data_IF_032340528336
#
_entry.id   IF_032340528336
#
_cell.length_a   1.000
_cell.length_b   1.000
_cell.length_c   1.000
_cell.angle_alpha   90.00
_cell.angle_beta   90.00
_cell.angle_gamma   90.00
#
_symmetry.space_group_name_H-M   'P 1'
#
loop_
_entity.id
_entity.type
_entity.pdbx_description
1 polymer ?
#
# COMPACT_ATOMS: atom_id res chain seq x y z
N UNK A 1 11.30 24.32 1.54
CA UNK A 1 10.23 23.50 0.25
C UNK A 1 9.99 22.33 1.08
N UNK A 2 11.09 21.90 1.84
CA UNK A 2 10.75 20.04 1.96
C UNK A 2 9.77 19.83 3.19
N UNK A 3 9.21 21.02 3.96
CA UNK A 3 8.74 20.92 5.36
C UNK A 3 7.44 20.87 4.28
N UNK A 4 7.37 21.66 3.29
CA UNK A 4 5.83 21.83 2.68
C UNK A 4 5.12 21.12 2.05
N UNK A 5 6.58 19.87 1.06
CA UNK A 5 6.09 18.72 0.68
C UNK A 5 5.23 17.44 1.80
N UNK A 6 6.43 17.65 2.95
CA UNK A 6 6.04 16.34 3.96
C UNK A 6 4.11 16.90 4.50
N UNK A 7 4.07 17.28 4.94
CA UNK A 7 2.55 18.36 4.92
C UNK A 7 1.62 17.90 4.45
N UNK A 8 2.30 17.85 3.16
CA UNK A 8 1.18 17.37 1.27
C UNK A 8 1.18 16.11 1.33
N UNK A 9 2.26 15.73 2.16
CA UNK A 9 1.72 13.92 1.77
C UNK A 9 0.89 13.35 2.89
N UNK A 10 0.97 14.17 4.30
CA UNK A 10 0.23 13.54 5.27
C UNK A 10 -1.39 14.10 4.74
N UNK A 11 -2.16 13.38 4.10
CA UNK A 11 -3.69 13.91 3.76
C UNK A 11 -5.09 14.09 4.83
N UNK A 12 -4.71 13.82 6.20
CA UNK A 12 -5.49 13.81 6.88
C UNK A 12 -5.47 14.48 8.15
N UNK A 13 -6.62 15.51 8.13
CA UNK A 13 -6.90 15.91 9.44
C UNK A 13 -8.66 16.08 9.66
N UNK A 14 -9.34 15.62 10.57
CA UNK A 14 -10.18 16.07 10.96
C UNK A 14 -10.58 17.23 10.42
N UNK A 15 -12.04 17.68 9.42
CA UNK A 15 -12.27 18.51 9.23
C UNK A 15 -13.42 18.78 10.85
N UNK A 16 -14.12 19.71 10.89
CA UNK A 16 -14.76 20.41 11.43
C UNK A 16 -16.67 19.75 10.90
N UNK A 17 -16.95 19.22 9.93
CA UNK A 17 -17.78 19.11 9.27
C UNK A 17 -17.50 17.74 8.63
N UNK A 18 -16.50 16.53 8.57
CA UNK A 18 -15.98 15.68 8.46
C UNK A 18 -16.82 14.50 9.07
N UNK A 19 -16.93 14.71 10.44
CA UNK A 19 -17.03 13.46 11.68
C UNK A 19 -15.48 13.57 11.93
N UNK A 20 -15.70 12.28 12.55
CA UNK A 20 -14.53 11.69 13.62
C UNK A 20 -13.51 10.63 12.53
N UNK A 21 -12.34 11.18 12.71
CA UNK A 21 -11.18 10.16 12.02
C UNK A 21 -10.03 9.34 12.98
N UNK A 22 -9.71 8.09 12.87
CA UNK A 22 -9.10 7.41 14.03
C UNK A 22 -8.42 6.73 13.03
N UNK A 23 -7.00 6.16 13.87
CA UNK A 23 -6.56 5.02 13.21
C UNK A 23 -6.34 4.15 14.13
N UNK A 24 -6.96 2.70 13.97
CA UNK A 24 -6.89 1.60 14.86
C UNK A 24 -6.03 0.41 14.89
N UNK A 25 -6.11 -0.27 15.46
CA UNK A 25 -5.12 -1.92 15.53
C UNK A 25 -6.34 -3.03 15.12
N UNK A 26 -6.16 -4.09 14.92
CA UNK A 26 -6.92 -5.24 14.88
C UNK A 26 -7.83 -5.38 16.00
N UNK A 27 -7.56 -5.05 17.40
CA UNK A 27 -8.66 -5.06 18.32
C UNK A 27 -9.16 -3.50 18.45
N UNK A 28 -9.47 -2.66 17.20
CA UNK A 28 -10.32 -1.48 17.64
C UNK A 28 -9.39 -0.84 17.95
N UNK A 29 -8.26 -0.61 18.61
CA UNK A 29 -7.56 0.31 19.76
C UNK A 29 -7.06 1.39 19.22
N UNK A 30 -7.20 2.65 19.42
CA UNK A 30 -6.42 3.81 18.27
C UNK A 30 -4.79 3.30 18.49
N UNK A 31 -3.74 3.69 17.38
CA UNK A 31 -2.65 3.36 17.61
C UNK A 31 -1.58 4.32 18.08
N UNK A 32 -0.81 4.69 18.60
CA UNK A 32 0.40 5.47 18.69
C UNK A 32 0.52 6.44 17.92
N UNK A 33 0.74 8.16 18.34
CA UNK A 33 0.96 9.04 17.20
C UNK A 33 1.79 9.47 17.13
N UNK A 34 3.02 7.98 16.66
CA UNK A 34 4.41 8.10 17.07
C UNK A 34 5.09 8.50 14.81
N UNK A 35 3.93 8.42 14.15
CA UNK A 35 3.99 8.38 12.81
C UNK A 35 5.14 7.03 12.17
N UNK A 36 5.14 5.87 13.07
CA UNK A 36 5.85 4.78 12.41
C UNK A 36 4.35 3.15 12.77
N UNK A 37 3.85 3.20 14.00
CA UNK A 37 2.70 2.25 14.43
C UNK A 37 1.39 2.40 13.08
N UNK A 38 1.44 0.97 12.29
CA UNK A 38 0.47 0.86 11.43
C UNK A 38 -0.47 0.61 11.61
N UNK A 39 -1.88 1.14 11.29
CA UNK A 39 -3.31 0.92 11.57
C UNK A 39 -4.30 1.28 11.25
N UNK A 40 -5.50 0.57 10.89
CA UNK A 40 -6.69 0.87 9.39
C UNK A 40 -7.05 2.76 9.75
N UNK A 41 -7.14 3.23 8.78
CA UNK A 41 -8.31 4.05 9.43
C UNK A 41 -10.13 4.04 9.30
N UNK A 42 -10.69 4.11 10.36
CA UNK A 42 -11.47 4.16 10.56
C UNK A 42 -12.47 5.84 10.52
N UNK A 43 -13.46 5.62 10.08
CA UNK A 43 -14.13 7.15 10.07
C UNK A 43 -15.55 6.99 10.37
N UNK A 44 -16.33 8.21 11.22
CA UNK A 44 -17.59 7.80 11.59
C UNK A 44 -17.89 9.51 11.51
N UNK A 45 -19.27 9.42 10.70
CA UNK A 45 -19.97 10.99 10.59
C UNK A 45 -21.00 10.77 9.81
N UNK A 46 -21.60 12.49 9.57
CA UNK A 46 -22.45 12.26 7.86
C UNK A 46 -22.25 12.75 7.00
N UNK A 47 -20.69 12.27 6.74
CA UNK A 47 -20.46 11.96 5.52
C UNK A 47 -20.28 10.77 5.08
N UNK A 48 -20.11 10.20 6.26
CA UNK A 48 -19.91 8.44 5.97
C UNK A 48 -20.73 7.96 5.44
N UNK A 49 -20.65 6.77 3.98
CA UNK A 49 -22.09 6.82 3.18
C UNK A 49 -23.06 5.17 4.76
N UNK A 50 -24.02 4.81 4.12
CA UNK A 50 -25.41 4.44 5.07
C UNK A 50 -24.62 2.55 4.73
N UNK A 51 -24.38 2.11 3.50
CA UNK A 51 -24.02 1.36 3.28
C UNK A 51 -23.68 0.78 1.85
N UNK A 52 -23.05 -0.71 1.75
CA UNK A 52 -23.26 -0.57 -0.33
C UNK A 52 -24.27 -1.07 -0.52
N UNK A 53 -24.74 -0.60 -1.91
CA UNK A 53 -26.46 -0.68 -2.38
C UNK A 53 -26.99 -2.67 -2.92
N UNK A 54 -27.84 -2.71 -2.20
CA UNK A 54 -28.64 -4.08 -2.23
C UNK A 54 -26.94 -5.37 -1.71
N UNK A 55 -26.35 -5.35 -0.94
CA UNK A 55 -25.12 -5.74 -0.46
C UNK A 55 -25.03 -5.36 1.39
N UNK A 56 -25.79 -5.92 2.21
CA UNK A 56 -26.06 -5.83 3.77
C UNK A 56 -24.61 -6.67 4.42
N UNK A 57 -24.22 -7.73 3.43
CA UNK A 57 -23.13 -8.28 3.86
C UNK A 57 -22.04 -7.64 3.79
N UNK A 58 -21.60 -7.31 2.58
CA UNK A 58 -20.51 -6.07 2.50
C UNK A 58 -20.75 -4.72 3.40
N UNK A 59 -21.73 -4.44 4.07
CA UNK A 59 -21.78 -3.63 4.84
C UNK A 59 -21.62 -3.61 5.81
N UNK A 60 -22.23 -4.54 6.40
CA UNK A 60 -21.72 -5.18 7.83
C UNK A 60 -20.35 -5.20 8.09
N UNK A 61 -19.69 -5.78 7.24
CA UNK A 61 -18.19 -6.41 7.55
C UNK A 61 -17.29 -4.75 7.87
N UNK A 62 -17.70 -3.83 6.82
CA UNK A 62 -17.49 -2.90 6.79
C UNK A 62 -17.78 -1.43 8.39
N UNK A 63 -18.85 -2.15 8.33
CA UNK A 63 -19.71 -0.83 9.31
C UNK A 63 -19.86 -1.59 11.05
N UNK A 64 -18.31 -1.87 11.58
CA UNK A 64 -18.41 -2.20 12.85
C UNK A 64 -17.70 -1.79 13.63
N UNK A 65 -18.50 -1.74 15.22
CA UNK A 65 -18.23 -0.93 16.19
C UNK A 65 -18.96 0.59 16.11
N UNK A 66 -19.82 0.77 15.07
CA UNK A 66 -20.20 2.26 15.03
C UNK A 66 -19.53 2.64 13.85
N UNK A 67 -18.17 2.40 13.27
CA UNK A 67 -17.00 2.76 12.73
C UNK A 67 -17.17 2.72 11.34
N UNK A 68 -17.07 3.33 10.16
CA UNK A 68 -16.48 2.95 8.82
C UNK A 68 -14.95 2.62 8.67
N UNK A 69 -14.92 1.45 8.72
CA UNK A 69 -13.38 0.20 8.24
C UNK A 69 -13.40 1.08 7.09
N UNK A 70 -12.16 1.59 6.62
CA UNK A 70 -11.86 2.29 5.23
C UNK A 70 -10.96 1.04 4.29
N UNK A 71 -10.44 0.34 4.82
CA UNK A 71 -10.00 -0.40 4.25
C UNK A 71 -8.04 -0.09 3.74
N UNK A 72 -8.00 1.12 4.27
CA UNK A 72 -6.55 1.93 4.42
C UNK A 72 -5.86 1.74 5.20
N UNK A 73 -4.62 1.26 5.15
CA UNK A 73 -3.59 1.50 6.30
C UNK A 73 -2.70 2.86 6.24
N UNK A 74 -2.42 3.19 7.58
CA UNK A 74 -2.25 4.27 7.97
C UNK A 74 -1.19 4.43 8.97
N UNK A 75 -0.27 6.00 9.30
CA UNK A 75 0.05 5.99 10.84
C UNK A 75 -0.61 7.49 11.17
N UNK A 76 -0.34 7.57 12.29
CA UNK A 76 -0.50 9.29 12.85
C UNK A 76 0.44 9.44 13.22
N UNK A 77 0.89 11.37 12.78
CA UNK A 77 1.74 11.93 13.57
C UNK A 77 2.16 12.37 14.45
N UNK A 78 2.66 12.95 15.50
CA UNK A 78 2.65 13.03 16.34
C UNK A 78 1.87 14.77 16.32
N UNK A 79 1.23 15.75 15.06
CA UNK A 79 1.09 16.54 15.12
C UNK A 79 -0.56 16.21 14.82
N UNK A 80 -1.04 14.70 15.04
CA UNK A 80 -2.37 14.64 14.72
C UNK A 80 -2.70 14.21 13.28
N UNK A 81 -1.50 15.04 12.12
CA UNK A 81 -2.05 14.16 11.33
C UNK A 81 -1.97 12.72 10.61
N UNK A 82 -3.29 12.07 9.89
CA UNK A 82 -2.77 11.01 9.66
C UNK A 82 -2.28 10.98 8.21
N UNK A 83 -1.33 9.77 8.26
CA UNK A 83 -0.36 9.40 6.65
C UNK A 83 -0.99 7.96 5.82
N UNK A 84 -1.32 7.98 4.60
CA UNK A 84 -2.23 6.79 4.19
C UNK A 84 -0.56 6.23 3.31
N UNK A 85 -0.64 4.75 4.10
CA UNK A 85 0.52 4.39 3.26
C UNK A 85 0.56 3.48 2.37
N UNK A 86 -0.71 3.07 2.66
CA UNK A 86 -0.97 1.93 1.51
C UNK A 86 -2.60 0.89 1.49
N UNK A 87 -3.31 0.48 0.90
CA UNK A 87 -4.53 -0.86 1.46
C UNK A 87 -3.58 -1.49 2.63
N UNK A 88 -4.56 -1.68 3.19
CA UNK A 88 -4.22 -3.35 4.25
C UNK A 88 -4.05 -4.44 3.31
N UNK A 89 -5.17 -4.32 2.63
CA UNK A 89 -5.13 -5.96 1.55
C UNK A 89 -3.42 -5.96 0.56
N UNK A 90 -2.98 -4.81 0.53
CA UNK A 90 -1.92 -4.52 -0.13
C UNK A 90 -0.81 -4.01 0.43
N UNK A 91 -0.52 -4.12 2.19
CA UNK A 91 0.66 -4.06 3.20
C UNK A 91 0.43 -5.68 2.84
N UNK A 92 2.42 -5.46 2.63
CA UNK A 92 3.01 -7.11 2.42
C UNK A 92 3.17 -7.49 4.20
N UNK A 93 3.32 -8.81 4.38
CA UNK A 93 3.84 -9.42 5.76
C UNK A 93 5.03 -10.05 5.75
N UNK A 94 6.22 -9.39 6.01
CA UNK A 94 7.07 -10.28 5.67
C UNK A 94 8.30 -10.74 6.62
N UNK A 95 8.21 -12.18 7.16
CA UNK A 95 9.05 -12.30 8.20
C UNK A 95 8.56 -11.58 9.66
N UNK A 96 6.92 -10.64 9.81
CA UNK A 96 6.51 -10.43 10.48
C UNK A 96 6.92 -8.31 10.89
N UNK A 97 7.55 -8.42 9.25
CA UNK A 97 7.46 -6.95 9.40
C UNK A 97 6.38 -6.35 8.10
N UNK A 98 5.86 -5.65 8.58
CA UNK A 98 4.78 -4.60 7.71
C UNK A 98 5.37 -3.55 6.30
N UNK A 99 5.42 -4.02 5.25
CA UNK A 99 5.91 -3.63 3.85
C UNK A 99 4.80 -2.96 3.48
N UNK A 100 5.23 -1.95 3.28
CA UNK A 100 4.31 -0.99 2.06
C UNK A 100 4.67 -0.80 1.15
N UNK A 101 3.55 -1.67 0.22
CA UNK A 101 3.62 -1.98 -1.34
C UNK A 101 4.03 -0.21 -2.10
N UNK A 102 3.11 0.54 -1.67
CA UNK A 102 3.60 1.68 -2.33
C UNK A 102 5.03 2.63 -2.20
N UNK A 103 5.32 1.98 -0.97
CA UNK A 103 6.61 3.08 -0.78
C UNK A 103 7.79 2.41 -1.49
N UNK A 104 7.58 1.09 -1.85
CA UNK A 104 8.66 0.15 -2.53
C UNK A 104 8.32 0.53 -4.02
N UNK A 105 7.14 0.90 -4.78
CA UNK A 105 6.81 1.15 -5.80
C UNK A 105 7.34 2.65 -6.10
N UNK A 106 7.14 3.61 -5.19
CA UNK A 106 7.80 5.06 -5.46
C UNK A 106 9.58 5.30 -5.47
N UNK A 107 9.78 4.10 -4.63
CA UNK A 107 11.34 3.88 -4.79
C UNK A 107 11.78 3.25 -6.18
N UNK A 108 11.42 2.75 -6.88
CA UNK A 108 11.53 2.18 -7.85
C UNK A 108 11.10 2.72 -9.29
N UNK A 109 10.15 3.21 -8.95
CA UNK A 109 9.44 4.77 -9.88
C UNK A 109 10.72 5.66 -10.55
N UNK A 110 12.18 5.96 -8.97
CA UNK A 110 13.29 6.49 -9.65
C UNK A 110 14.37 6.70 -10.20
N UNK A 111 14.14 4.73 -10.93
CA UNK A 111 14.84 4.27 -11.44
C UNK A 111 15.08 4.69 -13.12
N UNK A 112 15.99 4.98 -13.75
CA UNK A 112 15.79 6.00 -14.82
C UNK A 112 15.03 5.04 -15.98
N UNK A 113 15.34 3.66 -15.67
CA UNK A 113 14.80 2.72 -16.77
C UNK A 113 13.55 2.51 -16.55
N UNK A 114 12.48 2.45 -15.53
CA UNK A 114 10.80 2.18 -15.23
C UNK A 114 10.09 3.06 -15.21
N UNK A 115 9.36 2.48 -16.12
CA UNK A 115 8.18 3.45 -16.54
C UNK A 115 6.71 3.29 -15.61
N UNK A 116 6.78 1.73 -15.63
CA UNK A 116 5.44 1.48 -13.94
C UNK A 116 6.14 1.00 -13.42
N UNK A 117 5.66 0.09 -11.78
CA UNK A 117 5.77 -0.89 -11.09
C UNK A 117 4.31 -1.00 -10.59
N UNK A 118 4.33 -2.72 -9.95
CA UNK A 118 3.82 -2.61 -9.17
C UNK A 118 4.22 -4.01 -8.33
N UNK A 119 3.91 -3.49 -6.91
CA UNK A 119 4.79 -4.41 -6.31
C UNK A 119 3.41 -5.35 -5.33
N UNK A 120 3.52 -6.74 -5.28
CA UNK A 120 2.69 -7.66 -4.61
C UNK A 120 3.39 -8.39 -3.57
N UNK A 121 2.85 -8.66 -2.42
CA UNK A 121 3.69 -9.79 -2.12
C UNK A 121 2.87 -11.13 -2.49
N UNK A 122 3.84 -11.80 -2.54
CA UNK A 122 4.06 -13.41 -3.01
C UNK A 122 4.22 -14.18 -1.75
N UNK A 123 3.52 -15.41 -1.79
CA UNK A 123 3.92 -16.19 -1.14
C UNK A 123 5.61 -16.96 -0.96
N UNK A 124 6.39 -16.65 0.33
CA UNK A 124 7.73 -17.37 0.30
C UNK A 124 7.55 -18.31 1.06
N UNK A 125 8.49 -19.58 1.14
CA UNK A 125 8.81 -20.00 2.32
C UNK A 125 9.14 -19.93 3.64
N UNK A 126 10.16 -19.41 3.58
CA UNK A 126 10.78 -18.94 4.74
C UNK A 126 9.95 -17.58 5.73
N UNK A 127 9.27 -17.04 4.88
CA UNK A 127 9.03 -15.26 5.30
C UNK A 127 7.15 -15.25 5.34
N UNK A 128 6.37 -16.19 4.76
CA UNK A 128 5.24 -16.23 4.95
C UNK A 128 5.10 -15.44 3.12
N UNK A 129 5.11 -14.38 3.07
CA UNK A 129 5.13 -13.45 1.94
C UNK A 129 6.79 -12.80 1.51
N UNK A 130 6.74 -12.07 0.60
CA UNK A 130 7.69 -11.24 0.03
C UNK A 130 7.58 -10.35 -1.15
N UNK A 131 7.99 -9.17 -0.98
CA UNK A 131 7.72 -8.32 -1.68
C UNK A 131 8.53 -9.12 -3.65
N UNK A 132 7.81 -8.73 -4.58
CA UNK A 132 7.74 -9.21 -5.68
C UNK A 132 7.42 -8.18 -6.89
N UNK A 133 8.23 -7.44 -7.75
CA UNK A 133 8.16 -6.39 -8.20
C UNK A 133 7.63 -7.00 -9.86
N UNK A 134 6.44 -6.27 -10.75
CA UNK A 134 6.27 -6.37 -12.02
C UNK A 134 6.27 -5.15 -12.20
N UNK A 135 7.28 -4.89 -13.18
CA UNK A 135 8.40 -3.70 -14.09
C UNK A 135 7.88 -3.61 -15.43
N UNK A 136 7.36 -2.39 -15.68
CA UNK A 136 7.50 -2.01 -17.11
C UNK A 136 8.71 -1.30 -17.16
N UNK A 137 9.34 -1.33 -18.30
CA UNK A 137 10.57 -0.54 -18.81
C UNK A 137 10.09 0.40 -19.78
N UNK A 138 10.86 1.64 -19.56
CA UNK A 138 10.32 2.67 -20.77
C UNK A 138 10.83 2.29 -22.00
N UNK A 139 10.64 2.29 -23.12
CA UNK A 139 10.91 2.71 -24.69
C UNK A 139 12.56 2.53 -25.00
N UNK A 140 13.27 1.52 -24.93
CA UNK A 140 14.65 1.63 -25.51
C UNK A 140 15.67 1.89 -24.13
N UNK A 141 14.86 1.35 -22.57
CA UNK A 141 15.34 1.51 -21.68
C UNK A 141 15.78 -0.52 -21.37
N UNK A 142 17.04 -0.37 -20.97
CA UNK A 142 16.97 -1.80 -20.48
C UNK A 142 17.61 -1.60 -18.74
N UNK A 143 17.16 -2.65 -18.41
CA UNK A 143 17.53 -2.99 -16.89
C UNK A 143 17.61 -4.73 -16.52
N UNK A 144 18.46 -4.63 -15.49
CA UNK A 144 18.57 -6.20 -15.19
C UNK A 144 17.85 -6.15 -13.35
N UNK A 145 17.16 -7.70 -13.11
CA UNK A 145 16.59 -7.84 -12.12
C UNK A 145 17.51 -7.66 -10.94
N UNK A 146 18.61 -8.09 -10.77
CA UNK A 146 19.54 -7.26 -9.78
C UNK A 146 20.01 -5.93 -9.94
N UNK A 147 19.87 -5.22 -10.76
CA UNK A 147 20.16 -4.15 -11.02
C UNK A 147 18.74 -3.14 -10.51
N UNK A 148 17.59 -3.86 -10.60
CA UNK A 148 16.29 -3.25 -9.81
C UNK A 148 16.33 -3.18 -8.39
N UNK A 149 16.75 -4.46 -7.96
CA UNK A 149 16.97 -5.66 -6.97
C UNK A 149 17.96 -4.50 -5.90
N UNK A 150 19.26 -3.97 -6.39
CA UNK A 150 20.24 -3.56 -5.46
C UNK A 150 20.03 -2.11 -5.56
N UNK A 151 19.41 -1.42 -6.42
CA UNK A 151 18.67 -0.09 -6.27
C UNK A 151 17.76 0.65 -5.41
N UNK A 152 16.58 -1.04 -5.05
CA UNK A 152 16.04 -0.55 -4.26
C UNK A 152 16.48 -0.98 -2.66
N UNK A 153 17.98 -1.64 -2.19
CA UNK A 153 18.49 -2.10 -1.64
C UNK A 153 19.35 -0.90 -1.21
N UNK A 154 19.90 -0.25 -2.05
CA UNK A 154 20.44 0.83 -1.98
C UNK A 154 19.84 2.09 -1.18
N UNK A 155 18.83 1.80 -1.27
CA UNK A 155 17.54 3.40 -0.81
C UNK A 155 16.55 3.05 0.31
N UNK A 156 16.67 1.58 0.51
CA UNK A 156 15.31 0.88 1.29
C UNK A 156 15.81 0.11 2.09
N UNK A 157 15.11 0.11 3.69
CA UNK A 157 15.81 -1.27 4.71
C UNK A 157 15.96 -2.35 3.48
N UNK A 158 16.98 -3.50 3.74
CA UNK A 158 17.12 -4.44 3.08
C UNK A 158 16.01 -5.17 3.09
N UNK A 159 15.30 -5.62 4.40
CA UNK A 159 13.44 -6.67 4.19
C UNK A 159 13.00 -5.95 3.14
N UNK A 160 12.65 -4.41 2.75
CA UNK A 160 12.07 -4.06 2.29
C UNK A 160 11.83 -4.24 0.33
N UNK A 161 13.38 -4.55 -0.12
CA UNK A 161 14.05 -4.56 -1.29
C UNK A 161 13.26 -5.61 -1.70
N UNK A 162 12.59 -5.86 -3.01
CA UNK A 162 11.78 -7.22 -3.53
C UNK A 162 12.52 -8.22 -3.95
N UNK A 163 12.42 -9.45 -3.49
CA UNK A 163 13.09 -10.60 -3.61
C UNK A 163 12.83 -11.19 -5.01
N UNK A 164 12.04 -10.79 -5.93
CA UNK A 164 12.27 -11.15 -7.63
C UNK A 164 11.58 -10.00 -8.26
N UNK A 165 11.80 -9.81 -9.45
CA UNK A 165 11.25 -9.11 -10.35
C UNK A 165 10.83 -9.41 -11.65
N UNK A 166 9.55 -9.73 -12.28
CA UNK A 166 9.36 -9.98 -13.26
C UNK A 166 8.62 -8.31 -14.63
N UNK A 167 9.76 -8.84 -15.12
CA UNK A 167 9.14 -7.54 -16.32
C UNK A 167 8.36 -7.66 -17.30
N UNK A 168 7.04 -7.14 -17.73
CA UNK A 168 5.84 -7.15 -18.19
C UNK A 168 5.81 -6.46 -19.28
N UNK A 169 5.16 -6.32 -20.45
CA UNK A 169 4.78 -5.55 -21.69
C UNK A 169 3.84 -4.41 -20.75
N UNK A 170 2.79 -4.58 -20.25
CA UNK A 170 1.99 -3.96 -19.42
C UNK A 170 1.36 -4.42 -17.98
N UNK A 171 1.20 -3.44 -17.03
CA UNK A 171 0.38 -3.86 -16.23
C UNK A 171 -1.71 -4.02 -16.06
N UNK A 172 -1.77 -4.86 -15.30
CA UNK A 172 -3.15 -5.03 -15.69
C UNK A 172 -3.74 -3.77 -15.22
N UNK A 173 -4.40 -2.94 -16.12
CA UNK A 173 -5.44 -1.83 -15.21
C UNK A 173 -6.72 -2.25 -14.98
N UNK A 174 -7.84 -1.19 -14.44
CA UNK A 174 -9.30 -1.28 -14.47
C UNK A 174 -9.31 -0.09 -15.65
N UNK A 175 -10.43 0.01 -16.02
CA UNK A 175 -10.75 1.00 -16.76
C UNK A 175 -10.51 2.49 -16.30
N UNK A 176 -10.85 2.84 -14.96
CA UNK A 176 -9.88 3.76 -14.11
C UNK A 176 -9.06 4.03 -14.36
N UNK A 177 -7.68 3.22 -15.02
CA UNK A 177 -6.09 3.35 -14.91
C UNK A 177 -6.11 2.36 -13.40
N UNK A 178 -6.38 2.23 -12.68
CA UNK A 178 -6.13 1.79 -11.07
C UNK A 178 -5.69 0.02 -11.71
N UNK A 179 -4.56 0.05 -11.29
CA UNK A 179 -3.44 -1.34 -11.21
C UNK A 179 -3.95 -2.33 -10.13
N UNK A 180 -4.69 -3.62 -10.82
CA UNK A 180 -5.19 -4.32 -10.43
C UNK A 180 -4.28 -5.64 -9.84
N UNK A 181 -3.79 -5.10 -8.64
CA UNK A 181 -2.58 -5.86 -7.84
C UNK A 181 -3.32 -7.90 -7.93
N UNK A 182 -4.67 -7.79 -7.74
CA UNK A 182 -5.14 -9.45 -6.95
C UNK A 182 -5.14 -10.21 -8.43
N UNK A 183 -4.87 -9.47 -9.86
CA UNK A 183 -4.49 -10.00 -10.86
C UNK A 183 -2.84 -10.90 -10.72
N UNK A 184 -2.01 -9.83 -10.74
CA UNK A 184 -0.61 -10.13 -10.73
C UNK A 184 -0.18 -10.83 -9.44
N UNK A 185 -0.73 -10.75 -8.19
CA UNK A 185 -0.84 -12.35 -7.28
C UNK A 185 -1.65 -13.59 -7.73
N UNK A 186 -2.39 -13.69 -8.99
CA UNK A 186 -2.89 -14.53 -9.38
C UNK A 186 -1.54 -15.44 -10.63
N UNK A 187 -0.60 -14.68 -10.96
CA UNK A 187 0.18 -15.42 -11.98
C UNK A 187 0.95 -15.70 -11.47
N UNK A 188 1.11 -17.02 -10.15
CA UNK A 188 1.99 -17.63 -9.76
C UNK A 188 2.60 -18.51 -10.93
N UNK A 189 1.78 -19.52 -11.48
CA UNK A 189 2.11 -19.77 -12.71
C UNK A 189 2.59 -19.39 -13.77
N UNK A 190 3.28 -18.19 -13.80
CA UNK A 190 3.98 -17.59 -15.40
C UNK A 190 5.40 -17.33 -14.74
N UNK A 191 5.74 -17.05 -13.54
CA UNK A 191 6.72 -16.52 -12.92
C UNK A 191 8.05 -17.80 -12.75
N UNK A 192 7.76 -19.23 -13.39
CA UNK A 192 8.57 -20.57 -13.52
C UNK A 192 8.78 -21.06 -14.84
N UNK A 193 9.33 -20.16 -15.64
CA UNK A 193 9.95 -20.56 -16.57
C UNK A 193 11.81 -19.99 -16.86
#
# INVERSE_FOLDING_TARGET
MAQRCALKACQGVELLTSGELRVVDDGDVEVPHDGETLGEIVVRGNAVMKGYYLDDEATATVMRGGWFHTGDAAVVHPNGYAEIRDRLKDVIISGGENISSVEVEGMLLRHPAVQEVAIVGLPHERWGEAPHAFVVLKSSAKATEDELRQFARDHLAHFKAPHGVTFVAELPKTATGKIQKYVLRGQRGVIKQ
#
